data_IF_321865034496
#
_entry.id   IF_321865034496
#
_cell.length_a   1.000
_cell.length_b   1.000
_cell.length_c   1.000
_cell.angle_alpha   90.00
_cell.angle_beta   90.00
_cell.angle_gamma   90.00
#
_symmetry.space_group_name_H-M   'P 1'
#
loop_
_entity.id
_entity.type
_entity.pdbx_description
1 polymer ?
#
# COMPACT_ATOMS: atom_id res chain seq x y z
N UNK A 1 -9.12 17.86 -19.74
CA UNK A 1 -9.27 16.53 -20.83
C UNK A 1 -8.79 15.37 -20.13
N UNK A 2 -7.33 15.73 -19.92
CA UNK A 2 -6.35 14.46 -19.48
C UNK A 2 -6.59 13.88 -18.39
N UNK A 3 -7.14 13.75 -17.98
CA UNK A 3 -7.66 12.59 -16.74
C UNK A 3 -8.48 11.31 -17.28
N UNK A 4 -9.22 11.56 -18.09
CA UNK A 4 -10.46 10.48 -19.07
C UNK A 4 -9.35 9.70 -19.44
N UNK A 5 -8.38 10.10 -20.36
CA UNK A 5 -6.91 9.67 -20.99
C UNK A 5 -6.59 8.35 -20.18
N UNK A 6 -5.71 9.14 -19.03
CA UNK A 6 -5.25 8.51 -17.98
C UNK A 6 -6.14 7.35 -17.24
N UNK A 7 -7.62 6.91 -17.07
CA UNK A 7 -8.52 6.28 -16.64
C UNK A 7 -8.63 5.32 -17.91
N UNK A 8 -8.58 5.48 -18.94
CA UNK A 8 -9.11 4.27 -19.80
C UNK A 8 -7.63 3.51 -20.21
N UNK A 9 -6.92 4.40 -20.35
CA UNK A 9 -5.24 3.47 -20.00
C UNK A 9 -5.14 2.99 -19.42
N UNK A 10 -5.29 3.08 -17.85
CA UNK A 10 -5.19 2.14 -16.69
C UNK A 10 -6.46 1.19 -16.90
N UNK A 11 -7.65 1.49 -17.74
CA UNK A 11 -8.45 0.36 -17.21
C UNK A 11 -7.98 -0.97 -18.31
N UNK A 12 -7.35 -0.32 -19.39
CA UNK A 12 -6.92 -1.22 -20.64
C UNK A 12 -5.94 -2.11 -19.63
N UNK A 13 -4.96 -1.76 -19.10
CA UNK A 13 -3.93 -2.05 -18.74
C UNK A 13 -4.39 -3.20 -17.60
N UNK A 14 -5.59 -3.03 -16.65
CA UNK A 14 -6.18 -3.85 -15.85
C UNK A 14 -6.43 -5.22 -16.40
N UNK A 15 -7.36 -4.78 -17.15
CA UNK A 15 -7.97 -5.80 -18.49
C UNK A 15 -7.24 -6.22 -19.16
N UNK A 16 -6.22 -6.38 -19.74
CA UNK A 16 -5.25 -6.83 -20.46
C UNK A 16 -4.00 -7.82 -19.11
N UNK A 17 -3.74 -7.27 -17.81
CA UNK A 17 -3.41 -7.73 -17.10
C UNK A 17 -3.71 -8.63 -15.37
N UNK A 18 -5.23 -8.26 -15.13
CA UNK A 18 -5.95 -8.88 -13.95
C UNK A 18 -5.30 -10.37 -13.80
N UNK A 19 -5.67 -10.96 -14.85
CA UNK A 19 -5.57 -12.68 -14.54
C UNK A 19 -4.29 -13.25 -14.12
N UNK A 20 -2.77 -12.66 -15.08
CA UNK A 20 -1.70 -12.90 -14.32
C UNK A 20 -1.04 -11.76 -13.28
N UNK A 21 -1.68 -11.03 -12.67
CA UNK A 21 -1.43 -10.26 -11.17
C UNK A 21 -2.56 -11.08 -10.40
N UNK A 22 -3.77 -11.30 -10.65
CA UNK A 22 -4.07 -12.47 -9.93
C UNK A 22 -3.63 -13.83 -9.08
N UNK A 23 -2.93 -14.43 -10.20
CA UNK A 23 -1.96 -15.46 -9.95
C UNK A 23 -1.01 -15.77 -9.26
N UNK A 24 -0.11 -14.20 -9.55
CA UNK A 24 0.78 -13.90 -8.45
C UNK A 24 0.03 -13.50 -6.85
N UNK A 25 -0.52 -12.51 -6.94
CA UNK A 25 -1.57 -12.29 -5.64
C UNK A 25 -1.70 -13.68 -4.75
N UNK A 26 -2.07 -14.42 -5.74
CA UNK A 26 -2.65 -15.91 -4.97
C UNK A 26 -1.47 -16.72 -4.33
N UNK A 27 -0.15 -16.68 -4.94
CA UNK A 27 1.17 -17.21 -4.67
C UNK A 27 1.85 -16.40 -3.61
N UNK A 28 1.56 -15.05 -3.33
CA UNK A 28 1.86 -14.28 -1.70
C UNK A 28 0.88 -14.33 -1.05
N UNK A 29 -0.10 -14.36 -1.32
CA UNK A 29 -1.34 -14.55 -0.01
C UNK A 29 -1.53 -15.86 0.52
N UNK A 30 -2.31 -16.14 1.78
CA UNK A 30 -2.28 -16.82 2.47
C UNK A 30 -3.63 -17.99 2.36
N UNK A 31 -4.76 -17.20 1.73
CA UNK A 31 -6.49 -17.66 1.01
C UNK A 31 -6.59 -16.73 0.04
N UNK A 32 -7.64 -16.91 -0.34
CA UNK A 32 -8.13 -16.63 -1.69
C UNK A 32 -8.54 -14.81 -1.48
N UNK A 33 -9.31 -14.53 -0.50
CA UNK A 33 -10.01 -13.73 0.40
C UNK A 33 -8.77 -12.25 0.61
N UNK A 34 -7.53 -13.01 0.86
CA UNK A 34 -6.37 -12.07 0.98
C UNK A 34 -5.54 -11.54 -0.09
N UNK A 35 -5.60 -12.92 -1.25
CA UNK A 35 -5.18 -12.71 -2.60
C UNK A 35 -6.35 -11.49 -3.31
N UNK A 36 -7.08 -11.33 -3.57
CA UNK A 36 -8.63 -10.51 -3.97
C UNK A 36 -7.65 -9.39 -3.48
N UNK A 37 -7.67 -9.11 -1.85
CA UNK A 37 -7.44 -7.54 -0.99
C UNK A 37 -6.41 -7.19 -1.62
N UNK A 38 -5.12 -8.03 -1.65
CA UNK A 38 -3.75 -7.56 -1.96
C UNK A 38 -3.65 -7.37 -3.72
N UNK A 39 -4.31 -8.33 -4.70
CA UNK A 39 -4.87 -7.33 -6.22
C UNK A 39 -5.41 -6.02 -6.06
N UNK A 40 -5.94 -5.81 -4.83
CA UNK A 40 -7.19 -4.41 -5.18
C UNK A 40 -6.21 -3.22 -4.79
N UNK A 41 -5.17 -4.02 -3.67
CA UNK A 41 -4.60 -2.59 -2.69
C UNK A 41 -3.41 -2.37 -3.99
N UNK A 42 -2.85 -3.26 -4.61
CA UNK A 42 -1.74 -3.07 -5.52
C UNK A 42 -2.23 -2.39 -6.55
N UNK A 43 -3.40 -2.37 -7.08
CA UNK A 43 -4.32 -1.83 -8.50
C UNK A 43 -4.32 -0.59 -7.48
N UNK A 44 -5.10 -0.12 -6.72
CA UNK A 44 -5.17 1.14 -6.40
C UNK A 44 -4.39 2.02 -5.76
N UNK A 45 -2.93 1.34 -5.03
CA UNK A 45 -1.48 2.09 -4.99
C UNK A 45 -0.98 2.21 -6.47
N UNK A 46 -1.34 1.47 -7.59
CA UNK A 46 -0.51 2.01 -8.79
C UNK A 46 -1.36 2.49 -9.86
N UNK A 47 -2.62 3.00 -9.13
CA UNK A 47 -3.89 3.77 -10.17
C UNK A 47 -3.28 5.43 -9.57
N UNK A 48 -3.33 5.52 -8.46
CA UNK A 48 -2.31 6.82 -7.78
C UNK A 48 -1.64 7.15 -8.30
N UNK A 49 -0.60 6.98 -8.54
CA UNK A 49 0.97 6.97 -9.66
C UNK A 49 0.89 6.69 -11.05
N UNK A 50 -0.28 6.41 -11.90
CA UNK A 50 -0.52 5.92 -12.86
C UNK A 50 -0.09 6.96 -14.11
N UNK A 51 -0.31 8.21 -13.65
CA UNK A 51 0.01 9.47 -14.63
C UNK A 51 1.61 9.44 -14.37
N UNK A 52 2.28 9.26 -13.95
CA UNK A 52 4.02 8.91 -13.60
C UNK A 52 4.58 7.87 -13.53
N UNK A 53 4.05 6.88 -14.47
CA UNK A 53 5.19 5.33 -14.88
C UNK A 53 4.63 5.57 -16.34
N UNK A 54 5.73 5.90 -16.87
CA UNK A 54 6.16 6.51 -17.95
C UNK A 54 6.71 4.75 -18.60
N UNK A 55 7.22 3.35 -18.18
CA UNK A 55 7.71 2.70 -18.32
C UNK A 55 7.38 1.31 -17.09
N UNK A 56 6.97 0.31 -18.46
CA UNK A 56 6.39 -1.21 -17.63
C UNK A 56 5.62 -0.67 -16.72
N UNK A 57 4.04 -0.86 -16.72
CA UNK A 57 3.32 -0.71 -15.24
C UNK A 57 3.21 -1.93 -14.99
N UNK A 58 3.21 -3.46 -16.11
CA UNK A 58 3.53 -4.64 -15.18
C UNK A 58 4.29 -4.44 -13.84
N UNK A 59 5.92 -4.78 -14.59
CA UNK A 59 6.57 -4.38 -13.20
C UNK A 59 6.29 -3.98 -11.84
N UNK A 60 5.57 -2.52 -11.87
CA UNK A 60 5.55 -1.66 -11.14
C UNK A 60 4.72 -2.33 -10.06
N UNK A 61 3.11 -2.51 -11.08
CA UNK A 61 2.45 -3.39 -9.95
C UNK A 61 2.84 -4.78 -9.58
N UNK A 62 3.43 -5.68 -9.98
CA UNK A 62 4.29 -6.50 -9.49
C UNK A 62 5.34 -6.41 -8.36
N UNK A 63 5.76 -4.80 -8.27
CA UNK A 63 6.45 -4.73 -7.26
C UNK A 63 5.91 -4.17 -6.13
N UNK A 64 4.52 -3.57 -6.54
CA UNK A 64 3.68 -2.90 -5.06
C UNK A 64 2.92 -4.04 -5.09
N UNK A 65 2.45 -5.33 -5.06
CA UNK A 65 2.37 -6.60 -4.90
C UNK A 65 3.19 -7.21 -3.86
N UNK A 66 4.81 -7.22 -4.02
CA UNK A 66 5.45 -8.18 -3.21
C UNK A 66 5.62 -7.50 -2.34
N UNK A 67 5.87 -5.81 -2.40
CA UNK A 67 6.05 -4.68 -1.17
C UNK A 67 4.90 -4.81 0.08
N UNK A 68 3.18 -4.80 -0.78
CA UNK A 68 2.33 -5.18 0.17
C UNK A 68 2.35 -6.52 0.97
N UNK A 69 2.26 -7.43 0.00
CA UNK A 69 2.39 -8.81 1.14
C UNK A 69 3.57 -9.04 1.83
N UNK A 70 4.44 -8.10 1.84
CA UNK A 70 5.71 -8.42 3.03
C UNK A 70 5.74 -7.62 3.93
N UNK A 71 4.93 -6.35 3.81
CA UNK A 71 4.50 -5.70 5.27
C UNK A 71 3.07 -6.11 5.47
N UNK A 72 2.14 -7.00 4.84
CA UNK A 72 1.44 -7.60 5.84
C UNK A 72 1.79 -8.96 6.77
N UNK A 73 2.25 -9.55 6.02
CA UNK A 73 3.35 -10.49 6.98
C UNK A 73 4.14 -10.51 7.96
N UNK A 74 4.51 -9.13 7.98
CA UNK A 74 5.33 -7.80 9.04
C UNK A 74 4.35 -7.65 10.31
N UNK A 75 2.84 -7.78 9.58
CA UNK A 75 1.88 -6.79 11.09
C UNK A 75 2.06 -7.45 11.93
N UNK A 76 1.64 -8.83 12.12
CA UNK A 76 1.22 -9.70 13.72
C UNK A 76 2.79 -9.41 13.67
N UNK A 77 4.14 -9.72 13.70
CA UNK A 77 5.19 -9.08 14.41
C UNK A 77 5.33 -7.47 14.90
N UNK A 78 5.16 -6.70 14.36
CA UNK A 78 4.36 -5.51 14.53
C UNK A 78 3.33 -4.84 15.77
N UNK A 79 2.46 -5.74 15.66
CA UNK A 79 1.68 -5.72 16.72
C UNK A 79 1.86 -6.21 17.89
N UNK A 80 2.53 -7.21 18.25
CA UNK A 80 3.21 -7.96 19.54
C UNK A 80 4.41 -6.84 20.42
N UNK A 81 4.83 -5.49 19.62
CA UNK A 81 5.74 -4.29 19.98
C UNK A 81 4.93 -3.29 20.48
N UNK A 82 3.31 -3.08 20.32
CA UNK A 82 2.64 -1.94 20.88
C UNK A 82 2.16 -2.42 21.66
N UNK A 83 2.19 -3.16 23.20
CA UNK A 83 0.97 -2.89 23.57
C UNK A 83 1.72 -2.57 25.67
N UNK A 84 2.06 -1.32 25.30
CA UNK A 84 2.60 -0.36 26.61
C UNK A 84 1.62 0.53 26.67
N UNK A 85 1.17 0.64 27.58
CA UNK A 85 0.48 1.52 28.19
C UNK A 85 -0.76 2.71 27.93
N UNK A 86 -2.04 1.88 27.81
CA UNK A 86 -3.05 2.77 27.97
C UNK A 86 -3.00 3.23 29.21
N UNK A 87 -3.09 4.81 29.63
CA UNK A 87 -3.55 5.25 31.08
C UNK A 87 -5.03 5.78 30.53
N UNK A 88 -5.75 4.90 31.37
CA UNK A 88 -7.43 5.38 31.62
C UNK A 88 -7.56 6.90 31.79
N UNK A 89 -8.99 7.79 31.59
CA UNK A 89 -8.70 9.18 32.24
C UNK A 89 -8.39 10.02 31.94
N UNK A 90 -9.36 11.39 31.32
CA UNK A 90 -10.74 11.58 30.56
C UNK A 90 -10.98 12.81 30.45
N UNK A 91 -11.97 13.46 29.51
CA UNK A 91 -12.79 14.98 29.41
C UNK A 91 -12.42 15.95 28.38
N UNK A 92 -13.16 15.34 27.34
CA UNK A 92 -13.98 17.04 26.93
C UNK A 92 -13.53 18.33 26.25
N UNK A 93 -12.94 17.87 25.47
CA UNK A 93 -13.13 20.07 24.54
C UNK A 93 -12.86 19.07 23.26
N UNK A 94 -13.87 19.46 21.98
CA UNK A 94 -13.30 20.01 21.05
C UNK A 94 -12.12 21.23 20.51
N UNK A 95 -11.52 21.24 19.57
CA UNK A 95 -11.49 21.81 18.20
C UNK A 95 -11.63 21.50 16.94
N UNK A 96 -12.22 21.84 16.36
CA UNK A 96 -11.82 21.75 14.49
C UNK A 96 -9.96 22.19 14.12
N UNK A 97 -9.69 21.24 13.16
CA UNK A 97 -8.44 22.21 12.51
C UNK A 97 -7.29 21.33 13.10
N UNK A 98 -6.25 19.99 11.75
CA UNK A 98 -5.60 20.93 11.36
C UNK A 98 -4.87 19.40 10.14
N UNK A 99 -4.02 20.13 8.86
CA UNK A 99 -3.80 19.11 7.22
C UNK A 99 -2.83 18.81 7.86
N UNK A 100 -2.48 17.85 7.67
CA UNK A 100 -0.46 17.36 7.14
C UNK A 100 0.45 17.42 7.91
N UNK A 101 1.17 15.75 7.24
CA UNK A 101 2.02 14.88 8.16
C UNK A 101 2.65 13.80 7.73
N UNK A 102 3.09 13.98 6.73
CA UNK A 102 3.83 12.95 5.94
C UNK A 102 4.98 12.49 7.24
N UNK A 103 4.55 10.68 7.60
CA UNK A 103 6.05 10.19 8.44
C UNK A 103 7.15 9.33 7.65
N UNK A 104 8.21 10.20 7.12
CA UNK A 104 9.06 9.38 6.80
C UNK A 104 9.94 8.77 7.72
N UNK A 105 9.96 7.66 7.62
CA UNK A 105 11.21 7.11 9.08
C UNK A 105 12.72 7.33 8.56
N UNK A 106 12.88 7.71 10.10
CA UNK A 106 14.25 8.38 9.49
C UNK A 106 15.27 7.22 9.99
N UNK A 107 16.75 7.67 8.52
CA UNK A 107 17.72 6.51 8.99
C UNK A 107 18.42 6.63 10.37
N UNK A 108 18.56 5.77 10.96
CA UNK A 108 19.87 6.36 11.91
C UNK A 108 21.21 6.04 11.30
N UNK A 109 22.23 6.69 11.60
CA UNK A 109 23.42 6.36 10.69
C UNK A 109 23.88 5.66 12.17
N UNK A 110 24.94 4.46 11.75
CA UNK A 110 25.87 4.39 12.95
C UNK A 110 26.65 4.92 12.82
N UNK A 111 27.14 5.45 14.41
CA UNK A 111 28.41 6.04 14.80
C UNK A 111 29.82 5.08 15.34
N UNK A 112 30.72 4.57 14.78
CA UNK A 112 31.69 3.89 15.57
C UNK A 112 32.81 5.35 15.97
N UNK A 113 33.33 5.19 16.93
CA UNK A 113 34.14 5.45 17.72
C UNK A 113 34.58 4.63 19.01
#
# INVERSE_FOLDING_TARGET
>A
MGGATTDADFSAFVQARSVSLMRLAWLLAPNHAAADDLLQTALLRTYRRWSRIEHDPEAYTRRVLVTVAADERRRPWRREASVASVPDRTERGDPTAAVDGRRRPGRVRRSSA
#
